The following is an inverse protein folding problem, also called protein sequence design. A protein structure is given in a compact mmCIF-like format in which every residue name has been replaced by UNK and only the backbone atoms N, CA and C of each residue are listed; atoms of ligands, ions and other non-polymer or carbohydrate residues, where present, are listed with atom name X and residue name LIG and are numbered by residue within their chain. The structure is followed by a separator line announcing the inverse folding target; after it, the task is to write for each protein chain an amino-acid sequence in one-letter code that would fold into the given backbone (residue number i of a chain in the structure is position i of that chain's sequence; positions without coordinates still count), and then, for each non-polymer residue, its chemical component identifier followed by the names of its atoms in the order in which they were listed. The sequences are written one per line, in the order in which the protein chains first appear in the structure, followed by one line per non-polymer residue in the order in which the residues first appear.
data_IF_107948836614
#
_entry.id   IF_107948836614
#
_cell.length_a   1.000
_cell.length_b   1.000
_cell.length_c   1.000
_cell.angle_alpha   90.00
_cell.angle_beta   90.00
_cell.angle_gamma   90.00
#
_symmetry.space_group_name_H-M   'P 1'
#
loop_
_entity.id
_entity.type
_entity.pdbx_description
1 polymer ?
#
# COMPACT_ATOMS: atom_id res chain seq x y z
N UNK A 1 32.92 -52.01 42.12
CA UNK A 1 32.71 -51.25 41.19
C UNK A 1 32.24 -51.92 39.76
N UNK A 2 31.22 -51.18 38.90
CA UNK A 2 30.95 -49.74 38.89
C UNK A 2 29.57 -49.79 39.52
N UNK A 3 28.96 -48.62 40.11
CA UNK A 3 28.37 -47.20 40.15
C UNK A 3 27.12 -47.10 39.75
N UNK A 4 26.40 -46.44 40.57
CA UNK A 4 25.25 -45.93 40.45
C UNK A 4 24.93 -44.80 39.47
N UNK A 5 24.04 -44.85 38.64
CA UNK A 5 23.50 -43.67 37.42
C UNK A 5 23.81 -42.06 38.19
N UNK A 6 24.13 -41.57 37.20
CA UNK A 6 24.71 -40.12 37.41
C UNK A 6 23.55 -39.35 37.14
N UNK A 7 22.89 -38.65 37.18
CA UNK A 7 21.68 -37.60 36.71
C UNK A 7 22.07 -36.87 36.06
N UNK A 8 21.89 -36.48 35.04
CA UNK A 8 22.35 -35.12 34.08
C UNK A 8 21.23 -34.67 34.12
N UNK A 9 21.33 -33.43 34.92
CA UNK A 9 20.37 -32.52 34.86
C UNK A 9 20.66 -31.04 33.60
N UNK A 10 20.19 -31.61 32.59
CA UNK A 10 20.01 -30.67 31.38
C UNK A 10 18.48 -29.84 31.80
N UNK A 11 19.38 -28.66 32.34
CA UNK A 11 18.39 -27.62 32.11
C UNK A 11 18.13 -27.14 30.18
N UNK A 12 16.98 -27.79 30.15
CA UNK A 12 16.16 -28.02 28.88
C UNK A 12 14.59 -26.65 28.89
N UNK A 13 15.31 -25.58 28.92
CA UNK A 13 14.04 -24.87 28.01
C UNK A 13 14.02 -24.88 26.93
N UNK A 14 14.16 -26.12 26.02
CA UNK A 14 13.42 -26.20 25.00
C UNK A 14 12.40 -26.48 24.94
N UNK A 15 11.38 -25.71 24.74
CA UNK A 15 9.77 -26.17 24.12
C UNK A 15 9.45 -27.20 23.16
N UNK A 16 9.70 -28.25 23.58
CA UNK A 16 9.24 -29.85 23.24
C UNK A 16 8.08 -29.27 22.60
N UNK A 17 7.19 -29.41 21.70
CA UNK A 17 6.46 -29.47 21.15
C UNK A 17 5.59 -30.95 20.98
N UNK A 18 4.84 -31.41 20.61
CA UNK A 18 4.40 -32.43 20.53
C UNK A 18 4.88 -33.13 19.27
N UNK A 19 5.20 -34.73 19.44
CA UNK A 19 6.06 -35.51 18.26
C UNK A 19 4.62 -35.41 17.32
N UNK A 20 4.79 -34.96 16.03
CA UNK A 20 4.00 -34.95 14.81
C UNK A 20 3.86 -36.57 14.70
N UNK A 21 2.38 -36.45 14.44
CA UNK A 21 1.47 -38.09 13.95
C UNK A 21 2.50 -38.11 12.85
N UNK A 22 3.07 -39.90 12.45
CA UNK A 22 3.12 -40.52 11.30
C UNK A 22 2.35 -40.15 10.84
N UNK A 23 2.20 -39.87 9.40
CA UNK A 23 1.27 -39.74 7.97
C UNK A 23 1.62 -41.07 6.81
N UNK A 24 0.44 -41.91 6.64
CA UNK A 24 0.73 -42.96 5.21
C UNK A 24 0.16 -42.22 3.98
N UNK A 25 -0.24 -40.68 3.95
CA UNK A 25 -0.25 -40.30 2.38
C UNK A 25 1.09 -40.09 1.95
N UNK A 26 1.46 -39.94 0.54
CA UNK A 26 2.48 -40.28 -0.08
C UNK A 26 3.02 -38.75 -0.64
N UNK A 27 1.39 -37.79 -0.67
CA UNK A 27 2.03 -37.18 -1.00
C UNK A 27 2.23 -35.70 0.37
N UNK A 28 1.28 -36.03 1.61
CA UNK A 28 1.89 -35.24 2.58
C UNK A 28 3.47 -35.37 2.93
N UNK A 29 4.16 -36.87 3.09
CA UNK A 29 5.33 -37.52 3.43
C UNK A 29 6.15 -36.04 2.02
N UNK A 30 6.02 -36.33 1.49
CA UNK A 30 6.86 -35.65 0.07
C UNK A 30 6.81 -34.01 0.48
N UNK A 31 5.37 -33.57 1.08
CA UNK A 31 5.62 -32.09 1.64
C UNK A 31 6.12 -31.97 3.12
N UNK A 32 6.13 -32.61 4.08
CA UNK A 32 7.21 -32.91 4.74
C UNK A 32 8.33 -32.66 4.45
N UNK A 33 9.14 -33.51 3.64
CA UNK A 33 10.36 -33.59 3.04
C UNK A 33 10.90 -32.03 2.19
N UNK A 34 10.34 -31.93 1.71
CA UNK A 34 10.17 -30.20 1.07
C UNK A 34 10.24 -29.16 2.41
N UNK A 35 9.24 -29.24 3.00
CA UNK A 35 9.62 -28.55 4.03
C UNK A 35 10.97 -28.69 5.01
N UNK A 36 10.95 -30.06 5.32
CA UNK A 36 12.61 -29.78 5.96
C UNK A 36 14.00 -29.73 5.11
N UNK A 37 13.50 -30.19 3.86
CA UNK A 37 14.84 -29.43 2.60
C UNK A 37 15.07 -27.86 3.22
N UNK A 38 13.70 -27.21 3.28
CA UNK A 38 13.61 -25.43 3.16
C UNK A 38 14.53 -24.87 4.15
N UNK A 39 14.01 -26.07 5.55
CA UNK A 39 14.77 -25.41 7.01
C UNK A 39 16.08 -25.93 6.43
N UNK A 40 16.81 -26.84 5.98
CA UNK A 40 18.57 -27.01 5.88
C UNK A 40 18.89 -26.72 4.52
N UNK A 41 18.30 -25.05 4.11
CA UNK A 41 19.01 -24.50 2.85
C UNK A 41 20.01 -23.15 3.27
N UNK A 42 20.59 -23.29 4.65
CA UNK A 42 21.43 -22.45 4.83
C UNK A 42 22.04 -23.18 6.15
N UNK A 43 22.16 -24.53 6.38
CA UNK A 43 23.53 -24.55 7.17
C UNK A 43 22.64 -24.54 9.06
N UNK A 44 21.77 -23.39 9.20
CA UNK A 44 21.61 -22.62 10.65
C UNK A 44 21.19 -23.62 11.70
N UNK A 45 20.45 -24.76 10.80
CA UNK A 45 19.85 -25.95 11.93
C UNK A 45 20.95 -26.64 12.73
N UNK A 46 22.45 -26.84 12.23
CA UNK A 46 23.72 -27.61 12.33
C UNK A 46 23.69 -26.67 13.74
N UNK A 47 23.81 -25.04 13.74
CA UNK A 47 24.19 -24.25 15.03
C UNK A 47 23.52 -24.69 16.01
N UNK A 48 22.11 -24.78 15.77
CA UNK A 48 20.70 -24.57 16.68
C UNK A 48 20.47 -25.75 16.99
N UNK A 49 20.92 -26.79 16.39
CA UNK A 49 20.81 -28.36 16.89
C UNK A 49 19.60 -29.14 17.25
N UNK A 50 18.38 -28.15 15.98
CA UNK A 50 16.74 -28.30 15.69
C UNK A 50 16.27 -29.44 14.83
N UNK A 51 15.89 -30.19 14.43
CA UNK A 51 15.54 -31.71 14.03
C UNK A 51 14.63 -30.63 13.17
N UNK A 52 14.64 -31.00 11.98
CA UNK A 52 14.29 -29.90 10.84
C UNK A 52 13.40 -30.77 10.05
N UNK A 53 13.47 -32.18 10.53
CA UNK A 53 12.43 -33.46 9.67
C UNK A 53 11.12 -33.25 10.71
N UNK A 54 11.43 -32.99 12.08
CA UNK A 54 10.20 -33.08 13.22
C UNK A 54 9.26 -31.62 13.22
N UNK A 55 10.09 -30.98 12.47
CA UNK A 55 9.97 -29.65 12.68
C UNK A 55 9.04 -29.42 11.44
N UNK A 56 9.58 -29.75 10.12
CA UNK A 56 8.52 -30.10 9.24
C UNK A 56 7.43 -30.48 9.41
N UNK A 57 7.41 -32.13 9.75
CA UNK A 57 6.40 -32.84 10.21
C UNK A 57 5.12 -31.71 10.97
N UNK A 58 5.90 -30.97 11.85
CA UNK A 58 4.67 -30.60 12.86
C UNK A 58 3.96 -28.98 11.83
N UNK A 59 4.94 -28.18 11.39
CA UNK A 59 4.29 -27.45 10.31
C UNK A 59 3.39 -28.01 9.46
N UNK A 60 3.51 -29.07 9.02
CA UNK A 60 2.42 -29.68 7.80
C UNK A 60 1.20 -29.91 8.31
N UNK A 61 1.54 -30.53 9.84
CA UNK A 61 0.09 -31.23 10.60
C UNK A 61 -0.26 -30.05 11.07
N UNK A 62 -0.16 -28.71 10.88
CA UNK A 62 -0.89 -27.55 11.37
C UNK A 62 -1.66 -26.86 10.01
N UNK A 63 -0.83 -27.04 8.78
CA UNK A 63 -1.62 -26.74 7.70
C UNK A 63 -2.67 -27.07 6.96
N UNK A 64 -2.36 -28.89 7.47
CA UNK A 64 -3.45 -29.79 7.60
C UNK A 64 -5.03 -29.86 8.31
N UNK A 65 -5.29 -28.35 8.65
CA UNK A 65 -6.34 -27.42 9.48
C UNK A 65 -7.36 -27.59 8.99
N UNK A 66 -7.46 -27.77 7.46
CA UNK A 66 -8.10 -28.10 6.88
C UNK A 66 -9.01 -29.47 6.19
N UNK A 67 -8.41 -30.73 6.59
CA UNK A 67 -8.39 -32.12 6.84
C UNK A 67 -8.91 -32.67 5.27
N UNK A 68 -8.34 -31.78 4.07
CA UNK A 68 -8.37 -32.09 2.49
C UNK A 68 -7.28 -31.57 1.81
N UNK A 69 -6.20 -32.30 1.20
CA UNK A 69 -5.48 -32.79 0.46
C UNK A 69 -5.44 -31.81 -1.21
N UNK A 70 -6.06 -30.53 -0.29
CA UNK A 70 -6.39 -30.03 -2.03
C UNK A 70 -5.67 -28.86 -2.91
N UNK A 71 -6.02 -28.06 -3.50
CA UNK A 71 -5.11 -27.08 -4.63
C UNK A 71 -4.28 -26.20 -3.43
N UNK A 72 -5.51 -25.70 -2.40
CA UNK A 72 -5.59 -24.75 -1.09
C UNK A 72 -4.21 -25.59 -0.81
N UNK A 73 -4.19 -26.19 -0.03
CA UNK A 73 -3.26 -27.28 0.79
C UNK A 73 -1.52 -26.71 0.33
N UNK A 74 -2.02 -27.57 -1.03
CA UNK A 74 -0.50 -27.23 -2.21
C UNK A 74 -0.23 -25.89 -1.88
N UNK A 75 -0.50 -25.30 -2.11
CA UNK A 75 -0.38 -23.66 -2.66
C UNK A 75 0.17 -23.13 -0.70
N UNK A 76 -0.37 -23.25 0.16
CA UNK A 76 0.08 -23.17 1.54
C UNK A 76 1.23 -23.47 1.54
N UNK A 77 1.34 -24.70 1.69
CA UNK A 77 3.14 -25.43 1.37
C UNK A 77 3.79 -24.79 0.48
N UNK A 78 3.68 -25.06 -0.71
CA UNK A 78 4.52 -23.86 -1.61
C UNK A 78 4.94 -22.31 -1.24
N UNK A 79 3.79 -21.84 -0.58
CA UNK A 79 3.83 -20.62 -0.26
C UNK A 79 5.24 -20.22 1.06
N UNK A 80 5.13 -21.20 2.15
CA UNK A 80 6.05 -21.59 2.76
C UNK A 80 7.42 -22.30 3.03
N UNK A 81 7.37 -23.30 1.63
CA UNK A 81 8.82 -23.49 1.22
C UNK A 81 9.04 -22.09 0.51
N UNK A 82 9.01 -21.42 -0.45
CA UNK A 82 9.28 -19.96 -0.86
C UNK A 82 10.00 -19.35 0.11
N UNK A 83 9.01 -18.97 1.22
CA UNK A 83 9.63 -17.90 2.13
C UNK A 83 10.51 -18.80 2.69
N UNK A 84 11.06 -19.51 3.67
CA UNK A 84 11.68 -20.85 4.17
C UNK A 84 12.83 -20.83 3.00
N UNK A 85 13.22 -20.77 2.09
CA UNK A 85 13.75 -20.47 1.55
C UNK A 85 14.79 -19.26 1.03
N UNK A 86 14.01 -18.01 1.38
CA UNK A 86 14.21 -16.80 0.70
C UNK A 86 15.73 -16.68 1.72
N UNK A 87 16.97 -16.38 0.37
CA UNK A 87 18.00 -15.93 1.07
C UNK A 87 18.24 -14.73 1.51
N UNK A 88 17.00 -14.14 1.16
CA UNK A 88 17.25 -12.37 1.62
C UNK A 88 17.12 -11.98 2.72
N UNK A 89 16.04 -12.91 3.46
CA UNK A 89 16.11 -13.07 4.84
C UNK A 89 16.04 -14.76 5.87
N UNK A 90 17.39 -14.62 5.98
CA UNK A 90 17.50 -15.98 7.00
C UNK A 90 17.16 -15.78 8.17
N UNK A 91 17.26 -14.37 8.85
CA UNK A 91 16.19 -14.50 10.20
C UNK A 91 15.04 -14.88 10.07
N UNK A 92 14.02 -15.43 9.57
CA UNK A 92 12.79 -15.80 9.27
C UNK A 92 13.29 -17.09 9.80
N UNK A 93 13.99 -18.07 8.86
CA UNK A 93 14.62 -19.57 9.27
C UNK A 93 14.81 -19.46 10.44
N UNK A 94 16.03 -18.76 11.13
CA UNK A 94 16.83 -19.07 12.43
C UNK A 94 15.37 -18.95 13.37
N UNK A 95 14.47 -18.09 13.10
CA UNK A 95 13.42 -17.35 14.20
C UNK A 95 12.73 -18.93 14.31
N UNK A 96 12.23 -19.53 13.01
CA UNK A 96 11.62 -20.72 13.45
C UNK A 96 12.46 -21.93 13.89
N UNK A 97 13.76 -22.05 13.57
CA UNK A 97 14.35 -23.02 14.13
C UNK A 97 14.84 -22.78 15.58
N UNK A 98 14.91 -21.78 16.28
CA UNK A 98 15.37 -21.23 17.74
C UNK A 98 14.08 -21.57 18.15
N UNK A 99 12.13 -21.85 17.91
CA UNK A 99 11.64 -21.79 18.17
C UNK A 99 10.49 -20.89 18.70
N UNK A 100 10.93 -19.23 18.49
CA UNK A 100 10.62 -18.33 18.63
C UNK A 100 9.31 -18.14 17.99
N UNK A 101 9.12 -18.69 16.75
CA UNK A 101 7.75 -18.53 16.15
C UNK A 101 7.61 -20.54 16.32
N UNK A 102 6.22 -20.51 16.86
CA UNK A 102 5.75 -22.04 16.82
C UNK A 102 5.17 -22.21 15.36
N UNK A 103 5.55 -24.10 15.59
CA UNK A 103 4.61 -24.36 14.49
C UNK A 103 3.65 -23.73 13.40
N UNK A 104 2.58 -23.98 14.32
CA UNK A 104 1.21 -23.49 14.32
C UNK A 104 1.11 -21.79 13.66
N UNK A 105 1.85 -21.21 14.69
CA UNK A 105 1.98 -19.86 14.13
C UNK A 105 2.60 -19.59 12.55
N UNK A 106 3.54 -20.39 12.35
CA UNK A 106 4.00 -20.50 11.03
C UNK A 106 2.92 -21.31 9.92
N UNK A 107 2.29 -21.96 10.48
CA UNK A 107 0.87 -22.77 9.40
C UNK A 107 0.36 -21.54 9.25
N UNK A 108 -0.50 -20.77 10.26
CA UNK A 108 -1.43 -19.55 9.83
C UNK A 108 -0.89 -18.80 9.38
N UNK A 109 0.40 -17.74 9.72
CA UNK A 109 0.83 -16.44 9.46
C UNK A 109 0.60 -16.06 7.36
N UNK A 110 0.24 -15.12 7.29
CA UNK A 110 0.12 -14.76 6.03
C UNK A 110 1.62 -14.64 5.48
N UNK A 111 1.97 -14.39 4.53
CA UNK A 111 2.77 -14.53 3.07
C UNK A 111 3.38 -13.01 3.66
N UNK A 112 2.68 -11.76 3.88
CA UNK A 112 3.07 -10.12 4.10
C UNK A 112 3.79 -10.48 5.44
N UNK A 113 3.26 -11.58 6.20
CA UNK A 113 3.77 -11.28 7.98
C UNK A 113 5.03 -12.00 8.04
N UNK A 114 5.36 -13.00 7.27
CA UNK A 114 6.66 -13.75 6.86
C UNK A 114 7.75 -12.89 5.97
N UNK A 115 7.51 -11.71 5.53
CA UNK A 115 8.22 -10.82 4.74
C UNK A 115 9.55 -10.13 5.60
N UNK A 116 10.45 -9.57 5.27
CA UNK A 116 11.39 -8.95 6.06
C UNK A 116 10.72 -7.78 6.46
N UNK A 117 11.17 -7.47 7.81
CA UNK A 117 11.12 -6.37 8.69
C UNK A 117 11.07 -5.29 7.49
N UNK A 118 12.20 -5.19 6.91
CA UNK A 118 12.15 -3.81 6.14
C UNK A 118 11.17 -3.94 4.95
N UNK A 119 11.09 -5.00 4.14
CA UNK A 119 9.86 -5.00 3.20
C UNK A 119 8.51 -4.53 3.81
N UNK A 120 8.49 -5.12 5.06
CA UNK A 120 7.36 -4.83 5.53
C UNK A 120 6.98 -3.67 6.54
N UNK A 121 7.86 -2.53 6.65
CA UNK A 121 7.88 -1.45 7.12
C UNK A 121 7.40 -0.53 6.03
N UNK A 122 8.28 -1.20 4.73
CA UNK A 122 8.31 -0.12 3.61
C UNK A 122 6.72 -0.53 2.81
N UNK A 123 6.17 -1.39 2.92
CA UNK A 123 4.47 -1.76 2.51
C UNK A 123 3.28 -0.98 3.29
N UNK A 124 4.04 -1.01 4.71
CA UNK A 124 3.28 -0.25 5.54
C UNK A 124 3.00 1.40 5.53
N UNK A 125 4.54 1.82 5.30
CA UNK A 125 4.75 3.16 4.54
C UNK A 125 3.60 3.62 3.49
N UNK A 126 3.94 3.05 2.25
CA UNK A 126 3.46 2.85 1.00
C UNK A 126 2.02 2.86 0.96
N UNK A 127 1.58 2.09 2.08
CA UNK A 127 -0.33 1.38 2.32
C UNK A 127 -0.85 2.83 2.90
N UNK A 128 0.08 3.56 4.29
CA UNK A 128 -0.04 4.97 4.99
C UNK A 128 -0.03 6.04 4.12
N UNK A 129 0.72 6.22 3.20
CA UNK A 129 0.84 7.32 2.44
C UNK A 129 0.05 7.03 1.16
N UNK A 130 -0.05 6.43 0.67
CA UNK A 130 -1.52 6.01 -0.31
C UNK A 130 -3.00 6.10 0.32
N UNK A 131 -3.31 5.65 1.51
CA UNK A 131 -4.62 5.95 2.13
C UNK A 131 -4.28 7.32 2.85
N UNK A 132 -3.22 8.18 3.01
CA UNK A 132 -3.59 9.54 2.90
C UNK A 132 -3.85 10.68 1.90
N UNK A 133 -3.18 9.73 0.96
CA UNK A 133 -3.10 11.00 -0.50
C UNK A 133 -4.74 10.58 -0.91
N UNK A 134 -5.13 9.62 -0.84
CA UNK A 134 -6.58 9.37 -1.29
C UNK A 134 -7.45 10.37 -0.54
N UNK A 135 -7.36 10.34 1.02
CA UNK A 135 -7.88 11.07 1.89
C UNK A 135 -7.62 12.82 1.55
N UNK A 136 -6.84 13.15 0.89
CA UNK A 136 -6.50 14.82 0.55
C UNK A 136 -6.86 14.77 -1.02
N UNK A 137 -7.55 14.22 -1.39
CA UNK A 137 -8.35 14.86 -2.65
C UNK A 137 -9.34 15.97 -2.46
N UNK A 138 -8.58 16.93 -3.07
CA UNK A 138 -9.46 17.94 -2.64
C UNK A 138 -10.27 18.55 -3.61
N UNK A 139 -11.28 19.01 -3.11
CA UNK A 139 -12.77 18.90 -3.98
C UNK A 139 -12.18 20.30 -4.95
N UNK A 140 -12.25 19.45 -6.27
CA UNK A 140 -11.21 20.12 -7.43
C UNK A 140 -12.04 21.77 -7.93
N UNK A 141 -11.35 22.43 -8.27
CA UNK A 141 -11.16 23.53 -8.64
C UNK A 141 -9.85 24.36 -8.67
N UNK A 142 -9.10 25.63 -9.39
CA UNK A 142 -8.62 26.20 -8.99
C UNK A 142 -8.40 27.34 -8.30
N UNK A 143 -7.63 27.23 -7.02
CA UNK A 143 -7.55 28.39 -6.20
C UNK A 143 -7.05 29.69 -6.94
N UNK A 144 -7.77 30.77 -5.73
CA UNK A 144 -7.72 32.02 -6.54
C UNK A 144 -8.15 33.23 -5.35
N UNK A 145 -7.14 34.04 -5.52
CA UNK A 145 -7.28 35.20 -4.52
C UNK A 145 -8.14 36.57 -5.15
N UNK A 146 -8.25 36.23 -6.45
CA UNK A 146 -8.95 37.03 -6.87
C UNK A 146 -10.49 37.58 -6.85
N UNK A 147 -11.39 36.66 -5.71
CA UNK A 147 -12.44 36.73 -5.50
C UNK A 147 -12.55 37.21 -3.96
N UNK A 148 -13.47 38.10 -3.37
CA UNK A 148 -13.66 38.17 -2.18
C UNK A 148 -15.26 37.34 -1.29
N UNK A 149 -15.76 37.10 -0.88
CA UNK A 149 -16.31 36.17 -0.57
C UNK A 149 -17.54 37.54 0.30
N UNK A 150 -18.53 37.38 0.08
CA UNK A 150 -19.45 38.27 0.47
C UNK A 150 -19.85 38.16 2.21
N UNK A 151 -19.83 37.10 2.21
CA UNK A 151 -20.51 36.16 3.51
C UNK A 151 -19.25 36.78 4.68
N UNK A 152 -18.24 35.83 4.65
CA UNK A 152 -16.90 35.70 5.50
C UNK A 152 -15.72 36.81 4.92
N UNK A 153 -15.66 37.43 4.03
CA UNK A 153 -15.05 38.59 3.79
C UNK A 153 -13.18 38.10 3.48
N UNK A 154 -13.32 36.52 3.49
CA UNK A 154 -12.00 35.85 3.05
C UNK A 154 -11.79 35.35 1.38
N UNK A 155 -10.50 35.65 1.08
CA UNK A 155 -10.40 35.73 -0.40
C UNK A 155 -9.93 33.64 -0.84
N UNK A 156 -9.66 32.97 0.31
CA UNK A 156 -10.17 31.26 -0.23
C UNK A 156 -10.99 30.97 -1.19
N UNK A 157 -11.03 31.43 -2.66
CA UNK A 157 -12.43 31.39 -3.39
C UNK A 157 -11.50 30.43 -4.36
N UNK A 158 -12.02 29.41 -4.79
CA UNK A 158 -11.85 28.03 -5.65
C UNK A 158 -13.14 28.50 -6.77
N UNK A 159 -12.43 28.43 -7.94
CA UNK A 159 -13.00 28.56 -9.60
C UNK A 159 -13.18 27.70 -10.35
N UNK A 160 -14.28 27.51 -10.74
CA UNK A 160 -14.68 26.70 -11.98
C UNK A 160 -15.11 26.93 -12.97
N UNK A 161 -14.51 27.45 -14.41
CA UNK A 161 -15.45 27.91 -15.80
C UNK A 161 -15.65 26.68 -16.09
N UNK A 162 -17.43 26.65 -16.62
CA UNK A 162 -17.93 25.65 -17.17
C UNK A 162 -19.17 26.13 -18.27
N UNK A 163 -18.99 25.63 -19.32
CA UNK A 163 -19.93 26.92 -20.73
C UNK A 163 -21.12 25.87 -20.89
N UNK A 164 -21.94 26.64 -19.77
CA UNK A 164 -23.30 26.57 -19.90
C UNK A 164 -25.03 26.53 -20.27
N UNK A 165 -24.08 26.95 -21.95
CA UNK A 165 -24.61 27.85 -22.65
C UNK A 165 -25.18 27.72 -23.53
N UNK A 166 -25.52 28.00 -25.09
CA UNK A 166 -24.98 28.17 -26.27
C UNK A 166 -23.50 28.33 -26.62
N UNK A 167 -23.06 28.38 -27.57
CA UNK A 167 -21.80 28.70 -28.36
C UNK A 167 -21.61 30.12 -28.29
N UNK A 168 -22.44 30.60 -28.88
CA UNK A 168 -22.78 32.72 -28.24
C UNK A 168 -22.53 33.41 -27.38
N UNK A 169 -22.50 32.72 -25.72
CA UNK A 169 -22.87 32.94 -25.14
C UNK A 169 -21.40 32.66 -24.07
N UNK A 170 -20.62 33.68 -23.18
CA UNK A 170 -18.86 33.32 -22.71
C UNK A 170 -19.63 32.46 -21.59
N UNK A 171 -18.17 32.14 -21.55
CA UNK A 171 -17.97 31.06 -20.39
C UNK A 171 -18.59 31.69 -18.86
N UNK A 172 -19.38 30.87 -18.22
CA UNK A 172 -19.60 31.24 -17.32
C UNK A 172 -18.47 30.39 -15.82
N UNK A 173 -18.17 31.42 -15.06
CA UNK A 173 -17.11 30.99 -13.58
C UNK A 173 -18.01 31.14 -12.74
N UNK A 174 -17.97 29.97 -11.94
CA UNK A 174 -18.54 29.48 -10.48
C UNK A 174 -17.86 29.65 -9.87
N UNK A 175 -18.12 30.72 -8.32
CA UNK A 175 -16.58 30.63 -7.91
C UNK A 175 -17.57 29.61 -6.43
N UNK A 176 -16.48 29.46 -5.64
CA UNK A 176 -17.35 28.79 -4.30
C UNK A 176 -16.20 29.27 -3.35
N UNK A 177 -16.22 30.09 -2.09
CA UNK A 177 -15.61 30.01 -1.14
C UNK A 177 -15.28 28.88 -0.25
N UNK A 178 -14.24 28.37 0.00
CA UNK A 178 -13.27 27.18 0.90
C UNK A 178 -13.81 27.36 2.65
N UNK A 179 -14.22 28.86 2.62
CA UNK A 179 -14.42 28.65 4.55
C UNK A 179 -15.63 28.82 4.87
N UNK A 180 -16.17 29.05 3.80
CA UNK A 180 -18.01 29.27 4.65
C UNK A 180 -19.11 28.42 3.04
N UNK A 181 -18.52 27.92 2.52
CA UNK A 181 -19.28 27.38 1.58
C UNK A 181 -20.64 28.10 0.72
N UNK A 182 -20.14 29.20 0.51
CA UNK A 182 -21.25 30.64 -0.09
C UNK A 182 -20.47 29.89 -1.53
N UNK A 183 -21.78 30.02 -2.72
CA UNK A 183 -21.54 29.54 -3.83
C UNK A 183 -22.20 30.37 -4.98
N UNK A 184 -21.61 31.29 -5.63
CA UNK A 184 -21.86 32.62 -6.72
C UNK A 184 -21.17 32.16 -8.55
N UNK A 185 -22.49 33.16 -9.33
CA UNK A 185 -21.91 33.04 -10.71
C UNK A 185 -21.47 34.10 -10.98
N UNK A 186 -20.34 34.40 -12.05
CA UNK A 186 -20.09 35.95 -12.49
C UNK A 186 -19.73 35.15 -13.74
N UNK A 187 -21.34 36.19 -14.11
CA UNK A 187 -21.06 36.09 -15.76
C UNK A 187 -20.06 37.94 -16.42
N UNK A 188 -19.25 37.39 -17.35
CA UNK A 188 -18.48 38.84 -17.62
C UNK A 188 -19.24 39.41 -18.94
N UNK A 189 -20.86 40.23 -18.91
CA UNK A 189 -21.47 40.98 -19.49
C UNK A 189 -20.12 41.82 -20.51
N UNK A 190 -19.76 41.18 -21.36
CA UNK A 190 -19.09 42.16 -22.15
C UNK A 190 -19.83 43.03 -23.36
N UNK A 191 -20.02 44.45 -22.23
CA UNK A 191 -20.96 44.95 -23.26
C UNK A 191 -20.04 45.90 -24.64
N UNK A 192 -20.24 44.66 -26.02
CA UNK A 192 -19.97 45.62 -27.18
C UNK A 192 -20.52 46.16 -27.47
N UNK A 193 -20.31 47.80 -26.95
CA UNK A 193 -21.03 49.06 -27.23
C UNK A 193 -20.39 49.31 -28.87
N UNK A 194 -21.72 48.86 -29.44
CA UNK A 194 -21.92 49.20 -30.98
C UNK A 194 -21.75 50.83 -31.24
N UNK A 195 -21.18 51.73 -30.95
CA UNK A 195 -21.39 52.41 -31.11
C UNK A 195 -21.35 53.19 -32.49
N UNK A 196 -22.59 53.28 -33.52
CA UNK A 196 -22.95 53.41 -34.82
C UNK A 196 -22.52 54.79 -34.74
N UNK A 197 -21.72 55.57 -35.71
CA UNK A 197 -21.13 56.65 -35.78
C UNK A 197 -21.96 57.06 -36.96
N UNK A 198 -23.11 57.61 -36.80
CA UNK A 198 -23.11 59.00 -38.02
C UNK A 198 -22.32 59.72 -37.93
N UNK A 199 -22.06 60.59 -39.96
CA UNK A 199 -21.29 61.20 -40.27
C UNK A 199 -21.40 62.69 -39.69
N UNK A 200 -20.37 63.40 -39.24
CA UNK A 200 -19.67 64.99 -39.69
C UNK A 200 -18.70 65.15 -39.29
N UNK A 201 -17.77 65.41 -39.89
CA UNK A 201 -16.39 66.21 -40.38
C UNK A 201 -15.58 66.94 -38.86
N UNK A 202 -14.55 67.20 -39.41
CA UNK A 202 -13.64 68.15 -38.25
C UNK A 202 -13.14 67.94 -37.11
N UNK A 203 -11.41 67.25 -37.28
CA UNK A 203 -10.39 67.46 -36.65
C UNK A 203 -9.52 66.68 -36.70
N UNK A 204 -8.30 66.65 -37.75
CA UNK A 204 -7.13 65.74 -37.64
C UNK A 204 -6.10 66.15 -36.56
N UNK A 205 -5.67 64.93 -36.14
CA UNK A 205 -3.90 64.78 -36.04
C UNK A 205 -4.35 65.23 -34.18
N UNK A 206 -3.82 63.96 -33.10
CA UNK A 206 -2.11 64.10 -33.48
C UNK A 206 -1.84 62.49 -32.58
N UNK A 207 -1.03 61.77 -33.48
CA UNK A 207 0.19 61.04 -33.02
C UNK A 207 0.22 59.80 -32.45
N UNK A 208 0.08 58.85 -32.90
CA UNK A 208 0.93 57.89 -32.90
C UNK A 208 2.24 57.55 -32.28
N UNK A 209 2.18 56.33 -31.50
CA UNK A 209 3.07 55.03 -31.44
C UNK A 209 2.98 54.29 -31.31
N UNK A 210 3.28 52.85 -32.06
CA UNK A 210 3.20 51.74 -31.95
C UNK A 210 2.21 50.50 -31.71
N UNK A 211 1.95 49.98 -31.87
CA UNK A 211 2.20 48.81 -32.99
C UNK A 211 3.35 47.89 -32.56
N UNK A 212 2.91 46.83 -33.29
CA UNK A 212 4.22 45.63 -32.52
C UNK A 212 4.04 45.01 -31.28
N UNK A 213 3.60 43.33 -30.98
CA UNK A 213 3.72 42.68 -32.19
C UNK A 213 2.71 41.57 -31.50
N UNK A 214 1.77 41.19 -32.72
CA UNK A 214 0.80 39.94 -32.51
C UNK A 214 1.97 38.90 -32.85
N UNK A 215 1.52 37.33 -32.12
CA UNK A 215 1.66 35.66 -32.69
C UNK A 215 3.02 35.65 -32.16
N UNK A 216 3.23 34.72 -31.12
CA UNK A 216 3.23 33.70 -31.21
C UNK A 216 2.00 32.51 -30.50
#
# INVERSE_FOLDING_TARGET
LPHEPTEVSTNSLINTFPRAPTTSDSIRLKCRELIANALQTGEDYIAIGADCSELGAQIEEYILYFKNTDMKYKNRVRSRISNLKDMKNPNLRRTVLCGSVTPERMAKMTAEEMASDELKEMRKNLTKEAVRDHQMATTGGTQTDLFTCGKCKGKCCTYTQVQTRSADEPMTTFVFCNECGNRWKFAFFCHCSKKKKKHSWLWVSLIKICCFSLLF
#
